data_IF_790759698504
#
_entry.id   IF_790759698504
#
_cell.length_a   1.000
_cell.length_b   1.000
_cell.length_c   1.000
_cell.angle_alpha   90.00
_cell.angle_beta   90.00
_cell.angle_gamma   90.00
#
_symmetry.space_group_name_H-M   'P 1'
#
loop_
_entity.id
_entity.type
_entity.pdbx_description
1 polymer ?
#
# COMPACT_ATOMS: atom_id res chain seq x y z
N UNK A 1 -23.74 -10.88 13.34
CA UNK A 1 -22.93 -10.58 12.12
C UNK A 1 -21.58 -10.57 13.25
N UNK A 2 -21.16 -11.86 13.23
CA UNK A 2 -19.88 -11.47 14.11
C UNK A 2 -19.08 -10.85 13.33
N UNK A 3 -18.28 -9.62 14.23
CA UNK A 3 -16.80 -8.37 13.65
C UNK A 3 -16.11 -9.96 13.69
N UNK A 4 -15.30 -10.24 12.31
CA UNK A 4 -14.31 -10.99 11.82
C UNK A 4 -12.81 -10.06 12.64
N UNK A 5 -12.41 -10.66 13.54
CA UNK A 5 -11.55 -9.82 13.67
C UNK A 5 -10.02 -9.62 12.84
N UNK A 6 -9.18 -8.61 12.87
CA UNK A 6 -8.12 -8.14 12.28
C UNK A 6 -7.60 -9.06 11.36
N UNK A 7 -6.81 -10.34 11.94
CA UNK A 7 -6.13 -11.10 11.42
C UNK A 7 -6.90 -12.12 10.19
N UNK A 8 -8.12 -12.68 11.02
CA UNK A 8 -8.52 -12.51 10.15
C UNK A 8 -9.10 -12.52 8.32
N UNK A 9 -9.15 -11.03 8.50
CA UNK A 9 -9.44 -10.44 7.36
C UNK A 9 -7.90 -10.30 6.60
N UNK A 10 -6.76 -10.21 6.97
CA UNK A 10 -5.71 -10.13 6.74
C UNK A 10 -5.44 -11.69 6.18
N UNK A 11 -5.40 -12.39 6.40
CA UNK A 11 -5.30 -14.04 5.88
C UNK A 11 -6.18 -13.93 5.02
N UNK A 12 -7.55 -13.69 4.92
CA UNK A 12 -8.37 -13.44 3.40
C UNK A 12 -7.85 -12.81 2.40
N UNK A 13 -7.60 -11.85 2.75
CA UNK A 13 -6.78 -10.99 1.72
C UNK A 13 -5.73 -11.49 0.69
N UNK A 14 -4.91 -11.88 1.62
CA UNK A 14 -3.59 -12.76 1.45
C UNK A 14 -4.65 -13.75 0.29
N UNK A 15 -5.46 -14.69 1.12
CA UNK A 15 -5.42 -15.67 0.08
C UNK A 15 -6.18 -15.11 -1.06
N UNK A 16 -6.90 -14.07 -1.25
CA UNK A 16 -7.76 -13.70 -1.99
C UNK A 16 -6.79 -13.21 -3.34
N UNK A 17 -5.99 -12.79 -2.98
CA UNK A 17 -4.60 -12.33 -4.01
C UNK A 17 -4.13 -12.92 -4.24
N UNK A 18 -3.74 -13.85 -3.72
CA UNK A 18 -2.99 -15.31 -4.29
C UNK A 18 -3.66 -15.97 -5.15
N UNK A 19 -5.36 -16.55 -5.09
CA UNK A 19 -6.26 -16.67 -6.08
C UNK A 19 -5.70 -16.06 -7.28
N UNK A 20 -5.27 -14.83 -7.41
CA UNK A 20 -5.21 -14.16 -8.73
C UNK A 20 -4.17 -14.16 -9.25
N UNK A 21 -4.51 -13.96 -10.84
CA UNK A 21 -3.78 -14.12 -11.91
C UNK A 21 -2.62 -12.82 -12.21
N UNK A 22 -2.88 -11.98 -11.69
CA UNK A 22 -2.84 -10.14 -11.48
C UNK A 22 -1.23 -10.86 -10.99
N UNK A 23 0.04 -10.07 -11.33
CA UNK A 23 1.30 -10.06 -11.31
C UNK A 23 1.55 -10.33 -9.25
N UNK A 24 0.39 -9.68 -8.73
CA UNK A 24 0.45 -9.59 -6.75
C UNK A 24 0.19 -10.58 -6.75
N UNK A 25 -0.43 -12.33 -7.42
CA UNK A 25 -1.14 -13.34 -6.71
C UNK A 25 0.40 -14.02 -6.51
N UNK A 26 1.38 -14.03 -7.30
CA UNK A 26 2.34 -14.65 -7.60
C UNK A 26 3.57 -14.31 -6.45
N UNK A 27 3.27 -12.83 -5.84
CA UNK A 27 4.17 -12.45 -4.79
C UNK A 27 3.43 -13.10 -3.29
N UNK A 28 1.92 -12.56 -3.40
CA UNK A 28 1.39 -12.95 -1.87
C UNK A 28 1.58 -14.65 -1.80
N UNK A 29 1.76 -16.02 -3.26
CA UNK A 29 1.95 -16.81 -3.40
C UNK A 29 3.10 -17.27 -2.78
N UNK A 30 4.49 -16.35 -2.61
CA UNK A 30 5.96 -16.36 -2.86
C UNK A 30 5.82 -16.18 -1.22
N UNK A 31 5.52 -14.99 -0.89
CA UNK A 31 6.09 -14.31 0.17
C UNK A 31 4.78 -14.65 1.68
N UNK A 32 3.49 -14.88 1.26
CA UNK A 32 2.44 -14.45 2.35
C UNK A 32 2.01 -13.50 2.86
N UNK A 33 2.63 -12.61 1.99
CA UNK A 33 2.42 -11.12 2.22
C UNK A 33 1.32 -10.32 1.29
N UNK A 34 0.57 -9.24 1.98
CA UNK A 34 -0.41 -8.32 0.84
C UNK A 34 0.63 -7.69 0.03
N UNK A 35 0.41 -7.84 -1.03
CA UNK A 35 0.81 -6.85 -2.06
C UNK A 35 -0.26 -5.35 -2.24
N UNK A 36 0.14 -4.77 -1.65
CA UNK A 36 -0.75 -3.11 -0.94
C UNK A 36 -0.13 -1.57 -2.15
N UNK A 37 0.73 -2.23 -3.01
CA UNK A 37 1.45 -1.06 -4.00
C UNK A 37 2.35 -1.81 -4.91
N UNK A 38 2.52 -1.51 -6.21
CA UNK A 38 3.42 -2.18 -6.94
C UNK A 38 3.50 -1.00 -8.23
N UNK A 39 4.89 -0.85 -8.81
CA UNK A 39 5.21 -0.05 -10.08
C UNK A 39 6.31 -0.95 -10.30
N UNK A 40 6.64 -0.60 -12.02
CA UNK A 40 7.30 -1.63 -12.56
C UNK A 40 8.52 -2.18 -12.14
N UNK A 41 9.11 -1.57 -10.83
CA UNK A 41 10.19 -2.65 -10.74
C UNK A 41 9.82 -2.87 -9.07
N UNK A 42 9.40 -2.69 -8.64
CA UNK A 42 8.79 -2.77 -7.36
C UNK A 42 7.73 -3.13 -6.56
N UNK A 43 7.58 -3.55 -5.18
CA UNK A 43 6.44 -4.09 -4.65
C UNK A 43 6.24 -3.45 -3.16
N UNK A 44 6.00 -3.04 -2.75
CA UNK A 44 5.42 -2.94 -1.04
C UNK A 44 4.37 -3.80 -0.66
N UNK A 45 4.58 -4.86 0.27
CA UNK A 45 4.48 -6.03 1.03
C UNK A 45 4.33 -5.81 2.25
N UNK A 46 2.91 -6.14 2.52
CA UNK A 46 2.25 -5.54 4.13
C UNK A 46 2.65 -6.81 4.83
N UNK A 47 2.92 -6.72 5.91
CA UNK A 47 2.99 -8.03 6.74
C UNK A 47 1.49 -7.67 7.85
N UNK A 48 0.71 -8.80 8.55
CA UNK A 48 -0.09 -8.81 9.74
C UNK A 48 -0.28 -7.79 10.55
N UNK A 49 1.40 -7.47 11.18
CA UNK A 49 2.07 -6.85 12.04
C UNK A 49 1.75 -5.08 11.51
N UNK A 50 1.68 -5.09 10.45
CA UNK A 50 1.50 -3.43 10.06
C UNK A 50 2.97 -3.20 9.35
N UNK A 51 4.12 -4.18 9.07
CA UNK A 51 5.52 -4.10 8.94
C UNK A 51 5.47 -3.74 7.05
N UNK A 52 6.48 -3.43 6.77
CA UNK A 52 6.46 -3.18 5.32
C UNK A 52 7.63 -3.61 4.38
N UNK A 53 7.79 -4.10 3.67
CA UNK A 53 8.53 -4.92 3.16
C UNK A 53 8.27 -4.63 1.59
N UNK A 54 10.12 -4.08 0.74
CA UNK A 54 10.20 -3.70 -0.46
C UNK A 54 10.74 -5.38 -0.94
N UNK A 55 9.70 -5.62 -2.44
CA UNK A 55 10.81 -6.46 -3.49
C UNK A 55 10.66 -5.96 -4.53
N UNK A 56 12.07 -5.43 -4.68
CA UNK A 56 12.53 -5.01 -5.76
C UNK A 56 12.52 -5.66 -7.28
N UNK A 57 11.81 -6.60 -7.23
CA UNK A 57 11.40 -7.24 -8.87
C UNK A 57 12.85 -8.40 -9.00
N UNK A 58 14.07 -7.92 -8.42
CA UNK A 58 14.98 -8.62 -9.38
C UNK A 58 15.43 -10.18 -8.64
N UNK A 59 15.45 -10.86 -9.58
CA UNK A 59 15.77 -12.26 -9.62
C UNK A 59 16.29 -12.64 -8.41
N UNK A 60 16.29 -13.58 -7.39
CA UNK A 60 16.69 -14.38 -5.86
C UNK A 60 16.71 -13.21 -5.02
N UNK A 61 16.37 -11.82 -5.22
CA UNK A 61 16.45 -10.83 -4.10
C UNK A 61 15.69 -11.27 -2.69
N UNK A 62 16.47 -11.10 -1.62
CA UNK A 62 15.73 -10.52 -0.16
C UNK A 62 14.40 -10.11 -0.53
N UNK A 63 13.44 -9.95 0.48
CA UNK A 63 13.09 -8.64 1.02
C UNK A 63 13.75 -7.49 1.53
N UNK A 64 13.25 -6.51 1.34
CA UNK A 64 14.13 -5.79 2.49
C UNK A 64 13.21 -4.74 3.43
N UNK A 65 13.56 -3.82 4.37
CA UNK A 65 12.71 -3.45 5.36
C UNK A 65 12.10 -2.36 4.58
N UNK A 66 11.17 -1.41 4.43
CA UNK A 66 10.95 -0.58 3.78
C UNK A 66 11.32 0.76 4.63
N UNK A 67 11.47 2.01 3.63
CA UNK A 67 11.63 3.21 4.25
C UNK A 67 10.72 4.18 5.19
N UNK A 68 10.48 5.05 5.21
CA UNK A 68 9.68 6.00 6.23
C UNK A 68 8.74 6.37 4.99
N UNK A 69 9.30 6.93 3.91
CA UNK A 69 8.41 7.04 3.11
C UNK A 69 7.47 5.83 1.95
N UNK A 70 7.83 4.82 1.83
CA UNK A 70 7.70 3.57 0.95
C UNK A 70 6.25 2.99 1.96
N UNK A 71 6.85 3.08 3.76
CA UNK A 71 5.88 2.56 4.41
C UNK A 71 4.94 3.47 4.56
N UNK A 72 4.55 4.86 4.54
CA UNK A 72 3.93 5.86 4.33
C UNK A 72 2.65 5.33 3.31
N UNK A 73 3.57 4.99 1.97
CA UNK A 73 2.70 5.18 0.60
C UNK A 73 2.08 3.73 1.03
N UNK A 74 2.91 2.20 1.71
CA UNK A 74 2.13 0.99 1.40
C UNK A 74 0.93 1.18 2.67
N UNK A 75 1.44 1.99 3.92
CA UNK A 75 0.13 1.57 4.75
C UNK A 75 -1.68 2.75 3.83
N UNK A 76 -1.10 3.74 2.94
CA UNK A 76 -2.13 4.84 2.83
C UNK A 76 -3.04 4.08 1.46
N UNK A 77 -1.85 3.07 0.82
CA UNK A 77 -2.64 2.16 -0.12
C UNK A 77 -3.24 1.10 0.00
N UNK A 78 -2.90 0.37 1.15
CA UNK A 78 -3.41 -0.24 2.00
C UNK A 78 -5.04 0.30 2.58
N UNK A 79 -4.96 0.92 3.52
CA UNK A 79 -6.34 1.48 3.77
C UNK A 79 -7.00 2.35 2.83
N UNK A 80 -6.60 3.17 1.50
CA UNK A 80 -7.42 3.10 0.45
C UNK A 80 -8.00 1.84 -0.26
N UNK A 81 -7.20 0.67 -0.20
CA UNK A 81 -7.96 -0.53 -1.31
C UNK A 81 -8.67 -1.67 -0.39
N UNK A 82 -8.29 -1.58 0.88
CA UNK A 82 -8.95 -2.25 1.79
C UNK A 82 -9.64 -1.80 3.08
N UNK A 83 -10.90 -1.25 3.07
CA UNK A 83 -11.58 -0.53 4.19
C UNK A 83 -11.09 -0.99 5.44
N UNK A 84 -11.02 -2.66 5.78
CA UNK A 84 -10.44 -3.16 6.94
C UNK A 84 -9.09 -2.71 7.39
N UNK A 85 -7.94 -2.12 6.29
CA UNK A 85 -7.19 -1.57 7.00
C UNK A 85 -7.03 -0.02 7.19
N UNK A 86 -8.25 0.43 7.24
CA UNK A 86 -8.04 2.57 7.08
C UNK A 86 -7.57 2.74 8.57
N UNK A 87 -7.26 1.64 9.54
CA UNK A 87 -6.41 1.66 10.86
C UNK A 87 -5.18 2.06 11.27
N UNK A 88 -4.68 1.68 9.09
CA UNK A 88 -3.24 1.31 9.28
C UNK A 88 -2.98 3.25 8.64
N UNK A 89 -3.48 4.10 7.83
CA UNK A 89 -3.86 5.31 7.07
C UNK A 89 -2.61 5.81 7.96
N UNK A 90 -1.56 6.56 7.08
CA UNK A 90 -0.82 7.33 8.55
C UNK A 90 -2.15 8.87 8.96
N UNK A 91 -2.04 9.13 10.39
CA UNK A 91 -3.07 10.41 10.69
C UNK A 91 -2.41 11.39 10.40
N UNK A 92 -2.93 11.85 9.74
CA UNK A 92 -2.86 13.77 9.54
C UNK A 92 -2.05 14.85 10.53
N UNK A 93 -1.37 14.73 10.89
CA UNK A 93 -0.55 15.63 11.91
C UNK A 93 -1.28 17.02 12.21
N UNK A 94 -1.44 17.64 13.17
CA UNK A 94 -2.39 18.87 13.62
C UNK A 94 -0.81 19.94 12.91
N UNK A 95 -1.52 20.94 11.99
CA UNK A 95 -0.89 21.68 11.30
C UNK A 95 0.03 21.21 9.62
N UNK A 96 -0.02 19.66 9.71
CA UNK A 96 0.00 19.12 8.11
C UNK A 96 -0.92 19.92 7.00
N UNK A 97 -0.30 20.85 5.94
CA UNK A 97 -0.85 21.30 4.94
C UNK A 97 -1.79 20.36 3.84
N UNK A 98 -2.59 20.88 3.53
CA UNK A 98 -2.97 19.96 2.02
C UNK A 98 -1.94 20.02 1.06
N UNK A 99 -2.13 18.46 0.47
CA UNK A 99 -1.19 18.76 -0.52
C UNK A 99 -1.18 19.66 -1.59
N UNK A 100 -0.21 20.70 -2.14
CA UNK A 100 -1.14 21.57 -3.22
C UNK A 100 -0.50 20.33 -4.58
N UNK A 101 -0.33 19.46 -4.81
CA UNK A 101 0.05 18.87 -6.02
C UNK A 101 -1.20 17.69 -6.36
N UNK A 102 -1.63 17.30 -5.37
CA UNK A 102 -2.65 16.50 -5.39
C UNK A 102 -4.24 16.71 -4.91
N UNK A 103 -3.79 18.14 -4.81
CA UNK A 103 -5.15 19.15 -3.71
C UNK A 103 -5.89 18.12 -2.39
N UNK A 104 -5.30 17.00 -2.02
CA UNK A 104 -5.72 16.47 -0.91
C UNK A 104 -6.12 14.94 -0.80
N UNK A 105 -6.42 14.62 -2.68
CA UNK A 105 -6.69 13.46 -2.88
C UNK A 105 -5.71 12.10 -2.73
N UNK A 106 -4.54 12.53 -2.81
CA UNK A 106 -3.49 11.75 -2.93
C UNK A 106 -2.67 11.18 -4.08
N UNK A 107 -3.47 11.52 -4.96
CA UNK A 107 -3.77 10.77 -6.54
C UNK A 107 -3.25 12.34 -6.96
N UNK A 108 -2.14 12.32 -8.64
CA UNK A 108 -2.49 13.47 -9.55
C UNK A 108 -3.36 13.04 -10.68
N UNK A 109 -4.26 13.84 -11.27
CA UNK A 109 -4.80 13.64 -12.59
C UNK A 109 -4.31 14.52 -13.68
N UNK A 110 -3.96 13.58 -14.71
CA UNK A 110 -3.58 13.84 -15.82
C UNK A 110 -4.44 14.04 -16.88
N UNK A 111 -4.02 14.97 -17.84
CA UNK A 111 -4.77 15.62 -18.86
C UNK A 111 -5.30 14.03 -19.93
N UNK A 112 -6.29 13.34 -20.22
CA UNK A 112 -6.82 12.11 -21.18
C UNK A 112 -6.97 11.08 -19.83
N UNK A 113 -7.41 11.35 -17.96
CA UNK A 113 -8.17 10.58 -17.82
C UNK A 113 -6.95 9.53 -16.67
N UNK A 114 -5.69 9.67 -17.03
CA UNK A 114 -4.53 9.27 -16.30
C UNK A 114 -4.80 9.33 -14.95
N UNK A 115 -4.37 9.04 -14.07
CA UNK A 115 -3.47 9.47 -12.64
C UNK A 115 -2.36 8.33 -12.15
N UNK A 116 -1.68 9.28 -11.37
CA UNK A 116 -0.67 8.82 -10.65
C UNK A 116 -0.30 8.84 -9.19
N UNK A 117 -0.04 8.38 -8.54
CA UNK A 117 0.14 8.30 -6.66
C UNK A 117 0.60 9.75 -6.91
N UNK A 118 0.54 10.35 -5.80
CA UNK A 118 1.50 11.50 -5.48
C UNK A 118 2.79 11.44 -4.35
N UNK A 119 3.87 11.67 -5.10
CA UNK A 119 5.24 10.75 -4.36
C UNK A 119 5.42 11.86 -3.15
N UNK A 120 6.53 11.77 -2.83
CA UNK A 120 6.93 12.51 -1.52
C UNK A 120 7.42 14.12 -1.84
N UNK A 121 6.63 14.79 -0.45
CA UNK A 121 6.76 13.91 1.22
C UNK A 121 4.98 13.86 1.18
N UNK A 122 4.03 13.86 -0.18
CA UNK A 122 2.62 13.79 -0.03
C UNK A 122 2.54 11.77 0.54
N UNK A 123 3.50 10.93 -0.26
CA UNK A 123 3.24 9.80 0.30
C UNK A 123 1.59 8.81 -0.51
N UNK A 124 0.75 9.68 -1.43
CA UNK A 124 -0.44 9.33 -1.68
C UNK A 124 -1.55 9.94 0.09
N UNK A 125 -0.96 10.44 0.59
CA UNK A 125 -1.94 10.53 2.11
C UNK A 125 -2.79 11.89 1.37
N UNK A 126 -1.98 12.90 0.89
CA UNK A 126 -3.10 13.85 0.53
C UNK A 126 -2.58 15.33 1.79
N UNK A 127 -1.44 14.72 2.05
CA UNK A 127 -1.08 15.97 2.89
C UNK A 127 0.41 16.01 2.79
N UNK A 128 1.09 17.25 3.48
CA UNK A 128 2.57 17.53 3.53
C UNK A 128 2.57 18.37 5.15
#
# INVERSE_FOLDING_TARGET
>A
MAAMTAPDSFARLVAEQAASEHPWGARARQWGLLTVFAQLWESLLLAPSGEVFVDRGLPDAALSAATGDERETAHAQAARRHPELRHLMPRRPPGARTCPQCDGSGEIALPGGRRFFCGPPCNTKGWV
#
